data_IF_398883091219
#
_entry.id   IF_398883091219
#
_cell.length_a   1.000
_cell.length_b   1.000
_cell.length_c   1.000
_cell.angle_alpha   90.00
_cell.angle_beta   90.00
_cell.angle_gamma   90.00
#
_symmetry.space_group_name_H-M   'P 1'
#
loop_
_entity.id
_entity.type
_entity.pdbx_description
1 polymer ?
#
# COMPACT_ATOMS: atom_id res chain seq x y z
N UNK A 1 -46.30 33.66 13.89
CA UNK A 1 -45.79 32.03 14.39
C UNK A 1 -45.72 31.44 13.17
N UNK A 2 -44.35 31.20 12.66
CA UNK A 2 -43.70 30.38 12.23
C UNK A 2 -43.77 29.03 11.25
N UNK A 3 -43.22 29.85 10.23
CA UNK A 3 -42.19 28.25 9.80
C UNK A 3 -41.40 28.47 8.10
N UNK A 4 -40.22 28.85 9.05
CA UNK A 4 -38.82 28.78 8.58
C UNK A 4 -38.49 27.38 6.95
N UNK A 5 -38.71 27.24 5.76
CA UNK A 5 -38.36 26.22 5.47
C UNK A 5 -36.99 25.75 5.58
N UNK A 6 -36.16 24.94 6.62
CA UNK A 6 -34.73 24.59 6.33
C UNK A 6 -34.50 24.05 4.66
N UNK A 7 -33.64 24.20 4.50
CA UNK A 7 -33.00 23.16 3.31
C UNK A 7 -31.99 23.40 4.01
N UNK A 8 -31.89 21.90 4.70
CA UNK A 8 -30.38 20.98 5.55
C UNK A 8 -29.81 20.64 4.00
N UNK A 9 -28.86 21.93 3.65
CA UNK A 9 -27.49 20.71 2.87
C UNK A 9 -27.11 20.29 3.11
N UNK A 10 -27.29 18.79 2.81
CA UNK A 10 -26.63 17.95 3.40
C UNK A 10 -25.12 17.88 2.29
N UNK A 11 -23.87 18.24 3.20
CA UNK A 11 -22.58 18.32 2.71
C UNK A 11 -22.18 17.04 2.78
N UNK A 12 -21.75 16.62 1.94
CA UNK A 12 -21.93 15.03 0.90
C UNK A 12 -20.09 15.36 1.07
N UNK A 13 -19.10 14.91 2.47
CA UNK A 13 -17.80 14.57 2.62
C UNK A 13 -17.72 13.53 1.81
N UNK A 14 -17.14 13.70 0.88
CA UNK A 14 -16.42 12.62 0.05
C UNK A 14 -14.91 13.25 0.53
N UNK A 15 -14.61 12.21 1.45
CA UNK A 15 -13.14 11.79 1.83
C UNK A 15 -12.43 11.25 0.52
N UNK A 16 -11.32 11.97 0.23
CA UNK A 16 -10.32 11.51 -0.96
C UNK A 16 -9.94 10.29 -0.28
N UNK A 17 -10.28 9.35 -1.43
CA UNK A 17 -9.26 7.89 -1.35
C UNK A 17 -7.98 8.83 -1.75
N UNK A 18 -6.97 8.68 -0.57
CA UNK A 18 -5.67 9.07 -1.21
C UNK A 18 -5.60 7.79 -2.34
N UNK A 19 -5.29 7.75 -3.54
CA UNK A 19 -5.22 7.31 -4.78
C UNK A 19 -3.46 7.18 -4.46
N UNK A 20 -2.64 6.09 -4.22
CA UNK A 20 -1.49 5.81 -4.32
C UNK A 20 -1.13 5.90 -5.74
N UNK A 21 -0.36 7.10 -6.18
CA UNK A 21 0.17 6.94 -7.48
C UNK A 21 1.21 5.83 -7.66
N UNK A 22 1.14 5.14 -8.43
CA UNK A 22 2.42 4.22 -9.01
C UNK A 22 3.52 5.27 -9.58
N UNK A 23 4.94 5.15 -9.05
CA UNK A 23 6.12 6.08 -9.63
C UNK A 23 5.94 5.14 -10.93
N UNK A 24 6.87 6.32 -12.10
CA UNK A 24 7.17 6.39 -12.82
C UNK A 24 8.95 5.44 -13.58
N UNK A 25 9.34 5.73 -12.27
CA UNK A 25 10.66 4.67 -12.38
C UNK A 25 9.90 3.33 -11.96
N UNK A 26 10.34 2.17 -12.73
CA UNK A 26 10.07 0.88 -12.71
C UNK A 26 10.65 0.33 -11.58
N UNK A 27 11.66 0.54 -10.93
CA UNK A 27 12.46 0.04 -10.04
C UNK A 27 12.11 0.94 -9.12
N UNK A 28 11.65 2.09 -8.84
CA UNK A 28 10.46 2.73 -7.47
C UNK A 28 9.26 2.13 -7.30
N UNK A 29 8.41 1.52 -8.94
CA UNK A 29 7.70 1.07 -8.62
C UNK A 29 7.60 -0.22 -7.97
N UNK A 30 9.01 -0.49 -8.57
CA UNK A 30 8.78 -2.41 -7.91
C UNK A 30 8.96 -2.21 -6.22
N UNK A 31 9.95 -1.39 -5.96
CA UNK A 31 10.52 -0.86 -4.55
C UNK A 31 9.01 -0.67 -3.53
N UNK A 32 7.79 -0.13 -4.41
CA UNK A 32 6.75 0.14 -3.64
C UNK A 32 5.82 -0.63 -3.68
N UNK A 33 5.64 -1.71 -4.39
CA UNK A 33 5.08 -2.67 -4.70
C UNK A 33 5.67 -3.70 -2.88
N UNK A 34 6.85 -4.47 -3.05
CA UNK A 34 7.94 -4.44 -1.79
C UNK A 34 8.08 -4.01 -0.55
N UNK A 35 7.21 -2.37 -0.36
CA UNK A 35 7.43 -1.71 0.61
C UNK A 35 5.85 -2.43 1.11
N UNK A 36 4.64 -2.26 0.31
CA UNK A 36 3.55 -2.10 0.55
C UNK A 36 3.44 -4.08 1.44
N UNK A 37 3.78 -4.86 0.56
CA UNK A 37 4.19 -6.18 1.28
C UNK A 37 4.95 -6.41 2.47
N UNK A 38 5.76 -5.35 2.24
CA UNK A 38 6.89 -5.57 3.98
C UNK A 38 6.14 -4.85 5.48
N UNK A 39 5.18 -3.90 4.73
CA UNK A 39 4.45 -3.28 5.55
C UNK A 39 3.35 -4.29 6.35
N UNK A 40 2.55 -4.86 5.65
CA UNK A 40 1.87 -5.97 5.29
C UNK A 40 2.09 -7.17 6.76
N UNK A 41 3.40 -7.46 6.89
CA UNK A 41 4.27 -8.20 7.11
C UNK A 41 4.27 -8.04 8.69
N UNK A 42 4.91 -6.74 8.81
CA UNK A 42 4.94 -5.88 10.12
C UNK A 42 3.52 -5.46 11.00
N UNK A 43 2.67 -5.65 9.84
CA UNK A 43 1.37 -4.92 11.02
C UNK A 43 0.47 -6.40 10.74
N UNK A 44 0.88 -7.25 11.25
CA UNK A 44 0.53 -8.91 10.47
C UNK A 44 -0.96 -8.93 10.10
N UNK A 45 -0.75 -8.01 9.12
CA UNK A 45 -2.23 -8.29 8.13
C UNK A 45 -2.09 -9.49 6.70
N UNK A 46 -0.34 -10.16 6.95
CA UNK A 46 -0.44 -10.49 5.58
C UNK A 46 -1.65 -12.00 5.33
N UNK A 47 -2.33 -11.77 4.33
CA UNK A 47 -2.69 -13.30 4.08
C UNK A 47 -2.48 -13.80 2.31
N UNK A 48 -3.34 -14.94 2.25
CA UNK A 48 -2.98 -15.30 1.04
C UNK A 48 -3.33 -14.42 -0.67
N UNK A 49 -4.24 -13.54 -0.64
CA UNK A 49 -4.66 -12.81 -1.33
C UNK A 49 -3.29 -11.59 -1.18
N UNK A 50 -2.67 -10.77 -0.38
CA UNK A 50 -1.86 -10.43 -0.01
C UNK A 50 -0.23 -10.39 -0.97
N UNK A 51 -0.31 -11.97 -0.29
CA UNK A 51 1.28 -12.69 -1.10
C UNK A 51 0.93 -12.77 -2.70
N UNK A 52 -0.26 -13.32 -2.97
CA UNK A 52 -0.93 -12.87 -4.62
C UNK A 52 -0.49 -11.71 -5.17
N UNK A 53 -1.17 -11.18 -5.08
CA UNK A 53 -1.22 -9.33 -5.45
C UNK A 53 0.56 -9.10 -5.56
N UNK A 54 1.53 -9.11 -4.42
CA UNK A 54 2.52 -8.86 -4.25
C UNK A 54 3.33 -9.68 -5.45
N UNK A 55 3.15 -10.84 -5.54
CA UNK A 55 3.83 -11.20 -6.45
C UNK A 55 3.40 -11.28 -7.75
N UNK A 56 2.18 -11.17 -8.37
CA UNK A 56 1.61 -10.82 -9.37
C UNK A 56 2.43 -9.36 -10.19
N UNK A 57 2.18 -8.42 -9.08
CA UNK A 57 2.75 -7.29 -9.33
C UNK A 57 4.24 -6.97 -9.50
N UNK A 58 4.97 -7.83 -8.96
CA UNK A 58 6.30 -7.70 -8.38
C UNK A 58 7.17 -8.83 -10.08
N UNK A 59 6.30 -9.60 -10.28
CA UNK A 59 6.50 -10.47 -11.20
C UNK A 59 6.48 -9.87 -12.67
N UNK A 60 5.20 -9.23 -12.86
CA UNK A 60 5.04 -8.49 -13.94
C UNK A 60 5.51 -7.29 -14.11
N UNK A 61 6.24 -6.28 -13.42
CA UNK A 61 7.96 -5.24 -13.25
C UNK A 61 8.80 -5.82 -13.39
N UNK A 62 9.24 -7.33 -13.13
CA UNK A 62 10.34 -7.39 -13.55
C UNK A 62 10.37 -8.22 -15.07
N UNK A 63 9.55 -8.54 -15.60
CA UNK A 63 9.30 -9.46 -16.44
C UNK A 63 8.92 -8.08 -18.07
N UNK A 64 8.56 -6.79 -17.27
CA UNK A 64 7.71 -6.08 -18.39
C UNK A 64 9.62 -5.42 -18.65
N UNK A 65 10.60 -5.06 -17.53
CA UNK A 65 11.52 -4.20 -17.67
C UNK A 65 12.82 -5.16 -17.26
N UNK A 66 12.69 -6.10 -17.74
CA UNK A 66 13.94 -7.31 -17.74
C UNK A 66 15.01 -7.22 -16.68
N UNK A 67 14.14 -6.71 -15.09
CA UNK A 67 14.96 -6.25 -14.34
C UNK A 67 15.67 -7.73 -13.63
N UNK A 68 17.47 -7.57 -13.65
CA UNK A 68 17.82 -8.50 -12.93
C UNK A 68 17.65 -9.16 -11.92
N UNK A 69 17.78 -10.68 -11.36
CA UNK A 69 17.85 -10.76 -9.88
C UNK A 69 18.63 -10.24 -9.25
N UNK A 70 19.73 -9.48 -9.49
CA UNK A 70 20.76 -8.46 -8.34
C UNK A 70 19.98 -7.84 -8.12
N UNK A 71 19.74 -7.03 -8.92
CA UNK A 71 18.37 -5.65 -8.73
C UNK A 71 17.46 -5.72 -8.04
N UNK A 72 16.74 -7.20 -8.72
CA UNK A 72 15.73 -7.69 -7.72
C UNK A 72 16.09 -7.46 -6.28
N UNK A 73 16.82 -8.75 -5.89
CA UNK A 73 16.85 -8.41 -4.79
C UNK A 73 17.71 -7.13 -3.78
N UNK A 74 18.46 -6.03 -4.65
CA UNK A 74 18.51 -4.89 -3.75
C UNK A 74 17.20 -4.00 -3.42
N UNK A 75 16.55 -4.36 -4.63
CA UNK A 75 15.35 -3.54 -4.55
C UNK A 75 14.71 -3.94 -3.32
N UNK A 76 14.26 -5.29 -3.27
CA UNK A 76 13.54 -6.07 -2.13
C UNK A 76 14.33 -5.38 -0.88
N UNK A 77 15.59 -5.56 -0.59
CA UNK A 77 16.29 -5.54 0.43
C UNK A 77 16.23 -3.86 0.86
N UNK A 78 15.80 -2.96 0.17
CA UNK A 78 15.98 -1.64 0.14
C UNK A 78 14.72 -1.36 0.85
N UNK A 79 13.48 -2.41 -0.01
CA UNK A 79 12.27 -2.05 0.70
C UNK A 79 11.54 -2.55 2.71
N UNK A 80 12.43 -3.95 2.26
CA UNK A 80 12.18 -4.03 3.94
C UNK A 80 13.22 -3.13 4.85
N UNK A 81 14.27 -2.64 4.66
CA UNK A 81 15.00 -1.42 5.42
C UNK A 81 14.49 0.04 5.50
N UNK A 82 13.64 0.44 4.79
CA UNK A 82 12.50 1.75 4.83
C UNK A 82 11.40 0.92 5.84
N UNK A 83 11.03 0.05 5.47
CA UNK A 83 9.44 -0.42 6.59
C UNK A 83 10.19 -0.15 7.97
N UNK A 84 11.67 -1.44 8.24
CA UNK A 84 12.21 -1.30 9.24
C UNK A 84 12.25 -0.04 9.91
N UNK A 85 13.31 1.18 8.93
CA UNK A 85 12.94 2.12 9.74
C UNK A 85 12.35 2.81 10.69
N UNK A 86 10.86 2.73 10.01
CA UNK A 86 9.32 3.65 9.79
C UNK A 86 9.19 2.97 11.22
N UNK A 87 9.57 1.47 11.21
CA UNK A 87 8.78 0.77 13.11
C UNK A 87 9.58 1.02 13.35
N UNK A 88 10.99 1.22 13.74
CA UNK A 88 11.78 2.19 14.85
C UNK A 88 11.44 2.93 15.22
N UNK A 89 11.22 3.80 14.15
CA UNK A 89 11.03 5.48 14.42
C UNK A 89 9.51 6.03 15.11
N UNK A 90 8.86 4.99 14.70
CA UNK A 90 7.08 4.98 15.08
C UNK A 90 7.03 4.80 16.39
N UNK A 91 7.57 3.92 17.25
CA UNK A 91 7.39 3.67 18.86
C UNK A 91 6.46 2.56 18.97
N UNK A 92 6.09 1.97 19.78
CA UNK A 92 4.32 1.45 20.38
C UNK A 92 3.58 2.13 19.91
N UNK A 93 3.08 2.92 20.35
CA UNK A 93 2.06 4.17 20.22
C UNK A 93 1.63 4.37 18.53
N UNK A 94 2.90 4.91 17.72
CA UNK A 94 2.66 5.46 16.78
C UNK A 94 2.65 4.61 15.43
N UNK A 95 3.10 2.72 15.57
CA UNK A 95 2.77 1.37 14.95
C UNK A 95 1.41 1.35 15.06
N UNK A 96 0.94 1.48 15.96
CA UNK A 96 -0.72 1.17 16.35
C UNK A 96 -1.38 1.67 14.96
N UNK A 97 -1.52 2.98 14.66
CA UNK A 97 -2.25 3.80 14.13
C UNK A 97 -1.58 3.66 12.67
N UNK A 98 -0.65 3.76 12.40
CA UNK A 98 0.98 3.55 11.13
C UNK A 98 -0.09 1.84 10.12
N UNK A 99 -0.18 0.95 10.96
CA UNK A 99 -0.89 0.01 10.64
C UNK A 99 -2.42 -0.10 10.35
N UNK A 100 -2.91 0.60 11.27
CA UNK A 100 -4.96 0.96 10.77
C UNK A 100 -5.04 1.51 9.65
N UNK A 101 -3.77 3.35 9.71
CA UNK A 101 -4.21 4.02 7.86
C UNK A 101 -3.42 3.22 7.00
N UNK A 102 -1.72 3.39 6.90
CA UNK A 102 -0.94 2.79 5.65
C UNK A 102 -1.12 1.17 5.78
N UNK A 103 -1.00 0.57 6.92
CA UNK A 103 -0.81 -0.76 6.82
C UNK A 103 -2.06 -1.71 5.95
N UNK A 104 -3.51 -0.96 6.95
CA UNK A 104 -4.61 -1.53 6.05
C UNK A 104 -5.31 -1.14 4.47
N UNK A 105 -4.76 0.47 4.13
CA UNK A 105 -4.34 0.72 2.38
C UNK A 105 -3.43 -0.22 2.05
N UNK A 106 -2.17 -0.34 2.81
CA UNK A 106 -1.39 -1.29 1.63
C UNK A 106 -1.80 -2.46 1.45
N UNK A 107 -2.73 -3.30 2.61
CA UNK A 107 -3.64 -4.59 2.41
C UNK A 107 -4.27 -4.86 1.22
N UNK A 108 -4.88 -3.63 1.17
CA UNK A 108 -6.14 -3.42 0.26
C UNK A 108 -5.56 -3.54 -0.93
N UNK A 109 -4.50 -2.83 -1.03
CA UNK A 109 -4.13 -2.60 -2.66
C UNK A 109 -3.67 -4.00 -3.16
N UNK A 110 -2.94 -4.62 -2.36
CA UNK A 110 -2.40 -5.76 -2.84
C UNK A 110 -3.34 -7.00 -3.23
N UNK A 111 -4.45 -7.22 -2.46
CA UNK A 111 -5.66 -7.60 -2.50
C UNK A 111 -6.61 -7.34 -3.46
N UNK A 112 -6.30 -6.20 -3.95
CA UNK A 112 -7.06 -5.75 -5.65
C UNK A 112 -6.32 -6.40 -6.40
N UNK A 113 -5.05 -5.67 -6.62
CA UNK A 113 -3.80 -6.21 -7.32
C UNK A 113 -3.94 -7.95 -7.30
N UNK A 114 -4.50 -8.99 -6.44
CA UNK A 114 -4.45 -10.41 -6.56
C UNK A 114 -5.93 -11.07 -7.92
N UNK A 115 -6.80 -9.92 -7.40
CA UNK A 115 -8.37 -10.10 -8.23
C UNK A 115 -8.08 -9.34 -9.29
N UNK A 116 -7.16 -8.70 -9.98
CA UNK A 116 -7.11 -7.97 -11.25
C UNK A 116 -6.73 -8.45 -12.57
N UNK A 117 -6.11 -9.87 -11.93
CA UNK A 117 -5.24 -11.04 -12.94
C UNK A 117 -6.54 -11.92 -13.70
N UNK A 118 -7.74 -11.93 -13.73
CA UNK A 118 -8.69 -12.65 -13.95
C UNK A 118 -9.29 -12.18 -15.55
#
# INVERSE_FOLDING_TARGET
MHRWPGCFLALLLTAPVAAFAEPSDPLENLQAWMYRYELCSYCSLSDQAIHDGYRIQSQRLVEQHDISREVYEATRMRAWVAVYREWQNRGLGGFKNWCRTEGEAAAQMLRSAAGDSG
#
